data_IF_019039924529
#
_entry.id   IF_019039924529
#
_cell.length_a   1.000
_cell.length_b   1.000
_cell.length_c   1.000
_cell.angle_alpha   90.00
_cell.angle_beta   90.00
_cell.angle_gamma   90.00
#
_symmetry.space_group_name_H-M   'P 1'
#
loop_
_entity.id
_entity.type
_entity.pdbx_description
1 polymer ?
#
# COMPACT_ATOMS: atom_id res chain seq x y z
N UNK A 1 -26.88 14.81 7.38
CA UNK A 1 -25.64 14.83 6.48
C UNK A 1 -25.07 13.67 7.48
N UNK A 2 -24.74 12.68 7.09
CA UNK A 2 -24.71 11.73 7.61
C UNK A 2 -22.78 11.45 6.98
N UNK A 3 -22.01 11.25 7.85
CA UNK A 3 -20.64 11.08 7.96
C UNK A 3 -20.71 9.41 8.55
N UNK A 4 -20.10 8.53 7.55
CA UNK A 4 -20.11 7.36 8.08
C UNK A 4 -18.20 7.04 8.23
N UNK A 5 -17.28 6.53 9.61
CA UNK A 5 -16.38 6.35 9.15
C UNK A 5 -16.02 4.64 9.70
N UNK A 6 -15.72 4.29 8.42
CA UNK A 6 -14.89 2.60 8.21
C UNK A 6 -13.32 2.13 8.27
N UNK A 7 -13.13 1.67 8.94
CA UNK A 7 -11.87 0.89 8.92
C UNK A 7 -11.52 0.50 7.77
N UNK A 8 -10.57 0.26 6.53
CA UNK A 8 -10.42 -0.55 5.87
C UNK A 8 -8.99 -1.71 5.99
N UNK A 9 -9.09 -3.03 5.78
CA UNK A 9 -7.40 -3.02 5.67
C UNK A 9 -6.64 -3.66 4.38
N UNK A 10 -7.42 -3.36 2.94
CA UNK A 10 -6.94 -3.39 2.24
C UNK A 10 -8.06 -2.27 0.87
N UNK A 11 -6.99 -1.11 0.33
CA UNK A 11 -7.60 -0.14 0.14
C UNK A 11 -8.34 -0.49 -1.42
N UNK A 12 -7.62 -1.18 -2.25
CA UNK A 12 -8.35 -2.48 -3.28
C UNK A 12 -10.07 -2.80 -3.41
N UNK A 13 -10.15 -3.55 -2.54
CA UNK A 13 -11.65 -3.50 -1.88
C UNK A 13 -12.39 -2.56 -1.74
N UNK A 14 -12.02 -1.80 -1.08
CA UNK A 14 -12.82 -0.09 -0.88
C UNK A 14 -12.81 0.12 -2.23
N UNK A 15 -12.25 0.55 -2.87
CA UNK A 15 -12.30 1.03 -3.91
C UNK A 15 -13.06 0.45 -5.56
N UNK A 16 -13.69 -0.94 -5.13
CA UNK A 16 -14.04 -1.96 -6.19
C UNK A 16 -15.51 -1.59 -6.03
N UNK A 17 -16.07 -1.52 -4.19
CA UNK A 17 -17.19 -1.46 -3.79
C UNK A 17 -17.81 -0.26 -3.72
N UNK A 18 -17.13 1.36 -3.67
CA UNK A 18 -17.52 2.30 -3.91
C UNK A 18 -17.81 2.14 -5.14
N UNK A 19 -17.32 1.98 -6.26
CA UNK A 19 -17.31 1.86 -7.74
C UNK A 19 -18.72 0.79 -7.89
N UNK A 20 -18.55 -0.55 -7.46
CA UNK A 20 -19.52 -1.30 -8.01
C UNK A 20 -21.12 -0.64 -7.34
N UNK A 21 -21.79 0.66 -6.34
CA UNK A 21 -22.41 1.01 -5.59
C UNK A 21 -22.74 2.16 -6.83
N UNK A 22 -21.96 2.53 -7.69
CA UNK A 22 -21.95 3.97 -8.20
C UNK A 22 -21.96 5.37 -7.73
N UNK A 23 -21.51 5.17 -6.86
CA UNK A 23 -21.22 6.43 -5.66
C UNK A 23 -20.73 7.43 -5.87
N UNK A 24 -21.64 8.88 -5.88
CA UNK A 24 -21.18 10.43 -6.47
C UNK A 24 -20.65 10.68 -4.86
N UNK A 25 -19.48 11.55 -5.02
CA UNK A 25 -19.23 12.23 -3.88
C UNK A 25 -17.60 11.94 -3.33
N UNK A 26 -17.28 12.58 -2.59
CA UNK A 26 -15.79 12.21 -2.03
C UNK A 26 -15.64 11.33 -0.77
N UNK A 27 -14.76 10.91 -0.48
CA UNK A 27 -14.42 9.96 1.21
C UNK A 27 -12.50 10.70 1.40
N UNK A 28 -12.49 11.58 2.77
CA UNK A 28 -11.53 11.11 3.16
C UNK A 28 -10.75 9.56 3.30
N UNK A 29 -9.42 9.48 2.65
CA UNK A 29 -8.66 8.12 3.30
C UNK A 29 -7.48 8.91 4.23
N UNK A 30 -7.39 8.44 5.31
CA UNK A 30 -6.07 8.45 6.13
C UNK A 30 -5.83 7.20 6.44
N UNK A 31 -4.65 6.83 6.00
CA UNK A 31 -3.56 6.07 6.28
C UNK A 31 -2.47 6.03 7.42
N UNK A 32 -1.91 4.72 7.85
CA UNK A 32 -0.85 4.53 8.96
C UNK A 32 0.24 4.61 8.40
N UNK A 33 1.25 5.07 7.89
CA UNK A 33 2.67 4.99 7.42
C UNK A 33 3.64 4.37 8.40
N UNK A 34 3.48 4.75 9.63
CA UNK A 34 4.69 3.80 10.41
C UNK A 34 4.01 3.72 11.77
N UNK A 35 5.29 2.82 13.02
CA UNK A 35 4.96 2.81 13.88
C UNK A 35 4.97 4.50 14.97
N UNK A 36 5.37 5.21 14.35
CA UNK A 36 5.56 6.67 14.93
C UNK A 36 4.37 7.43 14.84
N UNK A 37 3.29 6.93 14.66
CA UNK A 37 1.60 7.67 14.18
C UNK A 37 2.08 8.39 12.90
N UNK A 38 2.62 8.61 12.18
CA UNK A 38 2.90 9.17 11.10
C UNK A 38 1.74 8.82 9.99
N UNK A 39 0.59 10.03 10.04
CA UNK A 39 -0.70 9.27 9.29
C UNK A 39 -0.48 10.40 7.32
N UNK A 40 -0.63 9.71 6.70
CA UNK A 40 -1.19 10.34 5.31
C UNK A 40 -2.55 10.64 4.74
N UNK A 41 -3.13 12.15 4.50
CA UNK A 41 -4.43 11.78 4.54
C UNK A 41 -4.59 12.55 2.75
N UNK A 42 -5.38 11.80 2.16
CA UNK A 42 -5.97 12.06 0.75
C UNK A 42 -7.65 12.71 0.90
N UNK A 43 -8.29 13.19 -0.66
CA UNK A 43 -9.31 12.98 -0.56
C UNK A 43 -9.47 12.20 -1.91
N UNK A 44 -10.22 10.97 -2.16
CA UNK A 44 -10.77 10.80 -3.18
C UNK A 44 -12.26 10.95 -3.72
N UNK A 45 -12.23 11.33 -5.05
CA UNK A 45 -13.92 12.23 -5.42
C UNK A 45 -14.20 11.05 -6.50
N UNK A 46 -15.21 10.67 -6.74
CA UNK A 46 -16.03 10.02 -7.64
C UNK A 46 -17.57 10.56 -8.02
N UNK A 47 -17.88 10.65 -9.35
CA UNK A 47 -18.57 10.91 -9.91
C UNK A 47 -19.19 9.16 -10.79
N UNK A 48 -20.53 9.01 -11.01
CA UNK A 48 -21.21 7.64 -10.97
C UNK A 48 -19.95 6.57 -11.08
N UNK A 49 -20.11 5.76 -9.96
CA UNK A 49 -19.09 5.05 -9.24
C UNK A 49 -17.02 5.00 -10.31
N UNK A 50 -16.81 6.09 -11.02
CA UNK A 50 -15.71 6.46 -11.37
C UNK A 50 -14.88 7.40 -10.50
N UNK A 51 -13.69 7.07 -10.28
CA UNK A 51 -12.93 8.09 -9.67
C UNK A 51 -12.73 9.31 -10.41
N UNK A 52 -12.91 10.53 -10.31
CA UNK A 52 -12.72 12.16 -11.08
C UNK A 52 -11.68 12.87 -10.43
N UNK A 53 -11.06 12.54 -9.76
CA UNK A 53 -9.82 13.21 -9.08
C UNK A 53 -9.30 12.38 -7.74
N UNK A 54 -8.44 12.60 -7.30
CA UNK A 54 -7.62 12.30 -5.78
C UNK A 54 -6.31 13.16 -5.84
N UNK A 55 -6.28 13.41 -4.51
CA UNK A 55 -5.20 14.11 -3.72
C UNK A 55 -5.16 14.93 -2.36
N UNK A 56 -4.32 15.81 -2.05
CA UNK A 56 -4.29 16.39 -0.90
C UNK A 56 -5.72 17.15 -0.18
N UNK A 57 -6.49 17.80 -1.11
CA UNK A 57 -7.74 18.30 -0.73
C UNK A 57 -8.68 18.03 -1.82
N UNK A 58 -9.95 18.06 -1.65
CA UNK A 58 -10.66 18.71 -3.33
C UNK A 58 -10.03 19.73 -4.17
N UNK A 59 -9.95 19.98 -5.42
CA UNK A 59 -9.65 21.15 -5.82
C UNK A 59 -10.26 22.16 -5.93
N UNK A 60 -10.32 23.84 -5.78
CA UNK A 60 -10.73 24.45 -6.64
C UNK A 60 -10.48 25.28 -7.77
N UNK A 61 -10.38 26.46 -8.00
CA UNK A 61 -10.63 27.11 -9.44
C UNK A 61 -9.04 27.20 -9.62
N UNK A 62 -8.46 27.82 -8.17
CA UNK A 62 -6.94 28.32 -7.90
C UNK A 62 -5.78 27.33 -7.88
N UNK A 63 -6.54 26.08 -7.05
CA UNK A 63 -6.01 24.87 -6.93
C UNK A 63 -5.32 24.14 -8.22
N UNK A 64 -6.44 24.43 -8.79
CA UNK A 64 -6.51 23.29 -10.50
C UNK A 64 -5.28 24.48 -11.18
N UNK A 65 -5.95 25.64 -11.29
CA UNK A 65 -4.60 26.89 -11.69
C UNK A 65 -3.72 26.52 -11.26
N UNK A 66 -2.90 26.43 -10.56
CA UNK A 66 -1.48 26.58 -9.79
C UNK A 66 -0.95 24.12 -10.71
N UNK A 67 -1.86 23.69 -10.82
CA UNK A 67 -1.51 22.22 -11.03
C UNK A 67 -1.22 22.56 -12.58
N UNK A 68 -1.95 23.62 -13.58
CA UNK A 68 -1.85 23.42 -14.59
C UNK A 68 -0.69 23.93 -14.62
N UNK A 69 -0.45 25.47 -14.62
CA UNK A 69 0.67 26.23 -14.55
C UNK A 69 2.02 25.45 -14.86
N UNK A 70 2.31 24.39 -13.54
CA UNK A 70 3.43 24.23 -13.60
C UNK A 70 3.07 22.69 -14.26
N UNK A 71 2.37 21.82 -15.20
CA UNK A 71 2.50 20.86 -15.94
C UNK A 71 2.32 21.34 -17.22
N UNK A 72 1.93 22.70 -17.98
CA UNK A 72 2.26 23.01 -18.87
C UNK A 72 2.62 24.31 -19.06
N UNK A 73 2.92 24.81 -20.67
CA UNK A 73 3.65 26.14 -20.55
C UNK A 73 3.36 27.41 -19.66
N UNK A 74 3.23 27.81 -18.85
CA UNK A 74 3.29 28.70 -17.69
C UNK A 74 2.91 30.09 -18.20
N UNK A 75 3.15 30.72 -19.19
CA UNK A 75 3.66 31.93 -19.74
C UNK A 75 1.76 32.03 -20.63
N UNK A 76 1.46 30.66 -21.18
CA UNK A 76 0.18 30.70 -21.73
C UNK A 76 -0.67 30.35 -20.98
N UNK A 77 -0.92 29.48 -19.76
CA UNK A 77 -1.85 29.52 -18.93
C UNK A 77 -1.63 30.98 -18.13
N UNK A 78 -1.09 31.61 -17.72
CA UNK A 78 -0.69 32.58 -17.03
C UNK A 78 -1.73 33.43 -17.69
N UNK A 79 -1.40 33.78 -19.23
CA UNK A 79 -2.61 35.36 -20.30
C UNK A 79 -3.79 34.21 -20.33
N UNK A 80 -3.82 33.18 -20.51
CA UNK A 80 -5.36 32.49 -20.49
C UNK A 80 -6.52 32.97 -19.11
N UNK A 81 -5.61 32.97 -17.98
CA UNK A 81 -5.82 33.14 -16.39
C UNK A 81 -6.40 34.53 -16.47
N UNK A 82 -5.61 35.09 -16.73
CA UNK A 82 -5.43 36.67 -16.85
C UNK A 82 -7.22 37.05 -17.43
N UNK A 83 -7.36 36.35 -18.43
CA UNK A 83 -8.97 36.77 -19.57
C UNK A 83 -9.53 35.61 -18.75
N UNK A 84 -9.31 34.70 -17.86
CA UNK A 84 -10.83 33.84 -17.42
C UNK A 84 -10.79 34.88 -15.96
N UNK A 85 -10.10 35.24 -15.13
CA UNK A 85 -10.12 35.31 -14.01
C UNK A 85 -11.64 36.51 -13.20
N UNK A 86 -11.46 37.98 -14.33
CA UNK A 86 -12.58 38.68 -14.29
C UNK A 86 -14.05 38.16 -14.85
N UNK A 87 -13.76 36.75 -15.12
CA UNK A 87 -15.56 36.00 -15.74
C UNK A 87 -15.91 34.68 -14.54
N UNK A 88 -14.76 34.84 -13.80
CA UNK A 88 -15.16 33.82 -12.58
C UNK A 88 -15.88 34.40 -11.63
N UNK A 89 -16.99 33.21 -11.33
CA UNK A 89 -17.83 33.80 -10.03
C UNK A 89 -17.45 32.85 -8.88
N UNK A 90 -17.94 33.17 -7.48
CA UNK A 90 -18.47 32.35 -6.36
C UNK A 90 -19.06 30.93 -6.84
N UNK A 91 -19.97 30.94 -7.75
CA UNK A 91 -21.12 30.00 -8.34
C UNK A 91 -19.98 28.84 -9.84
N UNK A 92 -19.17 29.73 -10.07
CA UNK A 92 -18.54 29.10 -11.43
C UNK A 92 -17.87 27.68 -10.56
N UNK A 93 -18.38 27.22 -11.96
CA UNK A 93 -18.02 25.53 -11.10
C UNK A 93 -16.37 25.23 -11.90
N UNK A 94 -15.75 24.33 -11.41
CA UNK A 94 -14.27 23.73 -11.97
C UNK A 94 -14.97 23.12 -13.43
N UNK A 95 -15.66 22.60 -14.05
CA UNK A 95 -16.38 22.48 -15.21
C UNK A 95 -16.25 23.33 -16.13
N UNK A 96 -16.87 24.23 -15.99
CA UNK A 96 -17.35 26.11 -16.59
C UNK A 96 -16.16 26.53 -16.24
N UNK A 97 -15.27 26.61 -15.37
CA UNK A 97 -13.53 26.66 -15.79
C UNK A 97 -12.60 26.72 -16.72
N UNK A 98 -12.48 25.16 -16.14
CA UNK A 98 -12.01 24.40 -17.54
C UNK A 98 -12.32 24.68 -18.77
N UNK A 99 -13.99 24.70 -19.13
CA UNK A 99 -14.26 24.88 -20.86
C UNK A 99 -14.18 26.11 -21.21
N UNK A 100 -14.01 27.00 -20.26
CA UNK A 100 -13.45 28.55 -20.85
C UNK A 100 -11.81 28.29 -21.24
N UNK A 101 -11.16 27.91 -20.56
CA UNK A 101 -9.47 27.65 -20.82
C UNK A 101 -9.36 26.79 -22.27
N UNK A 102 -10.00 25.43 -22.32
CA UNK A 102 -10.37 24.41 -23.68
C UNK A 102 -10.46 25.43 -24.73
N UNK A 103 -11.98 26.25 -24.84
CA UNK A 103 -12.67 27.36 -25.74
C UNK A 103 -11.54 28.18 -26.00
N UNK A 104 -10.50 28.83 -25.10
CA UNK A 104 -9.47 29.45 -25.48
C UNK A 104 -8.34 28.65 -26.35
N UNK A 105 -8.20 27.70 -26.53
CA UNK A 105 -7.25 26.67 -26.68
C UNK A 105 -6.03 26.53 -26.24
N UNK A 106 -5.83 26.76 -25.03
CA UNK A 106 -4.64 26.64 -24.29
C UNK A 106 -4.61 25.45 -23.59
N UNK A 107 -5.54 24.45 -23.28
CA UNK A 107 -5.44 23.20 -23.30
C UNK A 107 -6.34 22.57 -24.05
N UNK A 108 -6.30 21.11 -24.33
CA UNK A 108 -7.15 20.32 -24.74
C UNK A 108 -7.74 19.80 -23.57
N UNK A 109 -9.23 18.71 -23.29
CA UNK A 109 -9.45 17.89 -22.57
C UNK A 109 -8.57 16.84 -22.44
N UNK A 110 -8.36 16.31 -23.67
CA UNK A 110 -7.44 15.37 -23.20
C UNK A 110 -6.29 15.03 -22.60
N UNK A 111 -5.81 16.41 -22.70
CA UNK A 111 -4.46 16.87 -21.75
C UNK A 111 -5.08 17.29 -20.75
N UNK A 112 -6.05 17.75 -19.87
CA UNK A 112 -6.60 17.81 -18.35
C UNK A 112 -6.62 16.76 -18.29
N UNK A 113 -7.26 15.80 -18.77
CA UNK A 113 -7.62 13.94 -18.23
C UNK A 113 -6.88 13.22 -18.26
N UNK A 114 -5.41 13.25 -19.00
CA UNK A 114 -4.81 12.82 -18.91
C UNK A 114 -3.83 13.34 -17.61
N UNK A 115 -3.64 15.02 -17.36
CA UNK A 115 -2.78 15.24 -15.87
C UNK A 115 -3.72 14.64 -14.76
N UNK A 116 -4.81 14.42 -14.56
CA UNK A 116 -5.78 14.36 -13.59
C UNK A 116 -6.03 13.01 -13.72
N UNK A 117 -5.37 11.96 -14.40
CA UNK A 117 -5.39 10.31 -14.60
C UNK A 117 -4.22 10.38 -13.68
N UNK A 118 -3.20 10.83 -14.11
CA UNK A 118 -1.50 10.70 -13.68
C UNK A 118 -1.83 11.00 -12.05
N UNK A 119 -3.00 12.38 -11.60
CA UNK A 119 -2.43 12.20 -10.38
C UNK A 119 -3.44 12.07 -9.54
N UNK A 120 -4.52 10.86 -9.65
CA UNK A 120 -4.98 10.34 -9.43
C UNK A 120 -4.24 8.78 -9.18
N UNK A 121 -3.39 8.38 -10.28
CA UNK A 121 -2.68 7.34 -10.02
C UNK A 121 -1.49 7.60 -8.88
N UNK A 122 -1.09 8.35 -8.89
CA UNK A 122 0.22 9.14 -7.72
C UNK A 122 -0.70 8.70 -6.54
N UNK A 123 -1.73 9.65 -6.09
CA UNK A 123 -2.32 9.34 -4.96
C UNK A 123 -2.50 7.95 -4.67
N UNK A 124 -3.27 7.26 -5.40
CA UNK A 124 -3.70 5.61 -5.43
C UNK A 124 -2.58 5.10 -4.78
N UNK A 125 -1.24 5.58 -4.89
CA UNK A 125 -0.42 4.37 -4.98
C UNK A 125 0.29 4.80 -3.76
N UNK A 126 0.42 5.93 -3.09
CA UNK A 126 0.73 6.41 -2.11
C UNK A 126 -0.19 5.78 -1.00
N UNK A 127 -1.27 5.39 -1.00
CA UNK A 127 -2.00 4.68 0.27
C UNK A 127 -2.25 3.16 0.05
N UNK A 128 -2.03 2.87 -1.43
CA UNK A 128 -2.34 1.62 -1.26
C UNK A 128 -1.13 0.27 -0.54
N UNK A 129 -0.21 0.63 -0.43
CA UNK A 129 0.29 -0.28 1.03
C UNK A 129 0.18 0.22 2.03
N UNK A 130 -1.21 0.72 2.77
CA UNK A 130 -1.39 0.81 3.98
C UNK A 130 -2.55 0.31 4.25
N UNK A 131 -2.95 0.17 5.43
CA UNK A 131 -4.51 0.23 6.30
C UNK A 131 -4.50 1.48 6.32
N UNK A 132 -6.02 1.61 6.36
CA UNK A 132 -6.18 2.74 7.20
C UNK A 132 -7.87 3.24 7.30
N UNK A 133 -8.39 4.52 7.48
CA UNK A 133 -9.78 4.92 7.78
C UNK A 133 -10.55 5.84 6.88
N UNK A 134 -11.52 5.35 6.62
CA UNK A 134 -12.24 5.72 5.12
C UNK A 134 -13.41 6.61 6.03
N UNK A 135 -13.66 8.08 5.80
CA UNK A 135 -14.66 8.83 6.07
C UNK A 135 -15.51 9.69 5.40
N UNK A 136 -16.77 8.68 4.79
CA UNK A 136 -17.77 9.40 3.38
C UNK A 136 -18.12 10.96 3.84
N UNK A 137 -17.95 11.46 3.07
CA UNK A 137 -18.92 12.92 2.86
C UNK A 137 -19.97 12.88 1.91
N UNK A 138 -21.12 12.41 1.99
CA UNK A 138 -22.09 12.91 0.90
C UNK A 138 -22.45 14.02 0.57
N UNK A 139 -21.28 15.08 0.04
CA UNK A 139 -21.34 16.66 0.07
C UNK A 139 -21.24 16.89 -1.29
N UNK A 140 -20.19 16.46 -1.80
CA UNK A 140 -19.76 17.56 -3.00
C UNK A 140 -19.55 16.79 -4.44
N UNK A 141 -20.09 16.85 -5.15
CA UNK A 141 -20.40 16.46 -6.61
C UNK A 141 -19.23 17.47 -7.54
N UNK A 142 -18.12 16.55 -7.89
CA UNK A 142 -16.81 16.94 -8.77
C UNK A 142 -16.99 16.30 -9.88
N UNK A 143 -16.89 17.53 -11.01
CA UNK A 143 -17.02 17.19 -12.59
C UNK A 143 -15.77 17.74 -12.70
N UNK A 144 -14.89 16.87 -13.01
CA UNK A 144 -13.65 17.61 -13.48
C UNK A 144 -13.27 16.78 -15.00
N UNK A 145 -13.27 15.08 -15.18
CA UNK A 145 -13.17 14.44 -15.76
C UNK A 145 -14.21 13.63 -16.42
N UNK A 146 -14.08 12.40 -17.22
CA UNK A 146 -14.99 11.36 -16.94
C UNK A 146 -14.62 10.45 -16.44
N UNK A 147 -13.47 10.37 -15.73
CA UNK A 147 -13.01 9.58 -14.54
C UNK A 147 -12.50 8.01 -14.84
N UNK A 148 -11.82 7.72 -14.47
CA UNK A 148 -11.27 6.32 -14.17
C UNK A 148 -12.09 5.45 -13.50
N UNK A 149 -12.02 3.92 -13.79
CA UNK A 149 -12.53 2.28 -13.17
C UNK A 149 -11.58 1.94 -12.44
N UNK A 150 -11.11 1.39 -11.94
CA UNK A 150 -10.63 0.25 -11.55
C UNK A 150 -9.50 -0.39 -12.20
N UNK A 151 -9.98 -0.94 -13.16
CA UNK A 151 -9.15 -2.06 -13.82
C UNK A 151 -7.96 -0.50 -14.77
N UNK A 152 -8.50 0.26 -15.09
CA UNK A 152 -7.32 1.34 -15.54
C UNK A 152 -6.36 1.65 -15.06
N UNK A 153 -6.61 1.50 -13.89
CA UNK A 153 -5.98 2.06 -12.24
C UNK A 153 -5.13 0.66 -11.93
N UNK A 154 -5.52 -0.35 -12.14
CA UNK A 154 -4.81 -1.48 -11.79
C UNK A 154 -3.60 -1.51 -12.35
N UNK A 155 -3.88 -1.37 -13.85
CA UNK A 155 -2.95 -1.74 -15.37
C UNK A 155 -1.96 -0.89 -14.84
N UNK A 156 -2.39 0.33 -14.68
CA UNK A 156 -1.34 1.61 -14.34
C UNK A 156 -0.41 1.62 -13.09
N UNK A 157 -1.02 1.04 -12.13
CA UNK A 157 -0.17 0.87 -11.05
C UNK A 157 0.62 -0.53 -10.56
N UNK A 158 0.29 -1.66 -11.17
CA UNK A 158 1.38 -2.85 -11.27
C UNK A 158 2.50 -2.13 -12.53
N UNK A 159 2.57 -1.49 -13.35
CA UNK A 159 3.21 -0.52 -13.89
C UNK A 159 4.35 -0.20 -13.22
N UNK A 160 3.81 0.68 -12.53
CA UNK A 160 4.41 1.53 -11.65
C UNK A 160 5.50 0.90 -10.16
N UNK A 161 4.60 -0.21 -9.88
CA UNK A 161 5.26 -0.98 -8.61
C UNK A 161 6.67 -1.84 -9.70
N UNK A 162 6.70 -2.31 -10.78
CA UNK A 162 7.67 -2.74 -11.66
C UNK A 162 8.64 -1.78 -11.95
N UNK A 163 8.79 -1.03 -12.13
CA UNK A 163 9.69 0.48 -12.18
C UNK A 163 9.62 0.74 -10.89
N UNK A 164 9.05 0.63 -9.79
CA UNK A 164 9.82 1.12 -8.27
C UNK A 164 10.97 -0.48 -8.03
N UNK A 165 10.65 -1.38 -8.40
CA UNK A 165 11.69 -2.51 -7.80
C UNK A 165 12.38 -2.73 -8.46
N UNK A 166 12.38 -2.16 -9.98
CA UNK A 166 14.14 -2.18 -10.50
C UNK A 166 15.00 -0.94 -10.04
N UNK A 167 14.62 -0.19 -9.00
CA UNK A 167 15.47 0.31 -7.87
C UNK A 167 16.15 -0.29 -6.72
N UNK A 168 15.60 -1.25 -6.60
CA UNK A 168 15.94 -2.23 -5.44
C UNK A 168 17.31 -2.80 -5.91
N UNK A 169 18.29 -3.28 -4.67
CA UNK A 169 18.35 -2.92 -3.43
C UNK A 169 18.43 -1.45 -2.68
N UNK A 170 18.57 -0.67 -3.96
CA UNK A 170 19.06 0.74 -3.27
C UNK A 170 18.10 2.18 -2.89
N UNK A 171 16.89 1.65 -3.60
CA UNK A 171 15.47 2.20 -2.92
C UNK A 171 14.71 1.01 -2.97
N UNK A 172 14.38 0.78 -1.55
CA UNK A 172 12.99 -0.17 -1.41
C UNK A 172 11.61 0.01 -1.44
N UNK A 173 11.53 1.70 -1.33
CA UNK A 173 9.87 1.98 -1.52
C UNK A 173 9.79 3.67 -1.72
N UNK A 174 8.72 4.01 -1.35
CA UNK A 174 9.03 5.65 -1.28
C UNK A 174 9.32 6.45 0.15
N UNK A 175 8.89 5.48 0.74
CA UNK A 175 9.23 5.85 1.88
C UNK A 175 10.84 6.17 2.51
N UNK A 176 11.61 5.74 1.11
CA UNK A 176 12.73 5.45 1.57
C UNK A 176 13.68 7.13 1.84
N UNK A 177 14.58 7.30 2.88
CA UNK A 177 14.83 8.70 3.39
C UNK A 177 16.56 8.44 2.92
N UNK A 178 16.67 10.04 1.47
CA UNK A 178 18.38 10.18 1.43
C UNK A 178 18.87 10.21 2.65
N UNK A 179 20.34 10.17 2.57
CA UNK A 179 21.19 10.76 3.38
C UNK A 179 22.44 11.22 2.35
N UNK A 180 22.87 12.55 2.82
CA UNK A 180 24.48 12.42 1.52
C UNK A 180 25.20 11.74 2.54
N UNK A 181 26.16 11.55 1.70
CA UNK A 181 27.38 10.84 1.60
C UNK A 181 28.63 12.26 2.08
N UNK A 182 30.00 11.02 2.65
CA UNK A 182 30.83 12.41 3.41
C UNK A 182 31.40 13.15 1.91
N UNK A 183 31.81 13.91 1.80
CA UNK A 183 32.36 14.92 0.78
C UNK A 183 31.49 15.34 -0.68
N UNK A 184 30.30 14.34 -0.68
CA UNK A 184 29.28 14.85 -1.89
C UNK A 184 29.49 16.24 -2.91
N UNK A 185 29.05 16.85 -1.57
CA UNK A 185 28.92 18.36 -2.29
C UNK A 185 30.44 19.03 -2.62
N UNK A 186 31.41 18.61 -2.41
CA UNK A 186 32.87 18.63 -3.13
C UNK A 186 32.87 18.14 -4.37
N UNK A 187 32.28 17.46 -4.70
CA UNK A 187 32.44 16.16 -6.36
C UNK A 187 31.48 16.79 -7.02
N UNK A 188 30.36 17.37 -6.18
CA UNK A 188 29.21 17.50 -7.80
C UNK A 188 29.48 18.85 -8.48
N UNK A 189 30.16 19.19 -9.67
CA UNK A 189 29.80 20.36 -10.50
C UNK A 189 28.39 20.93 -11.66
N UNK A 190 27.25 19.99 -11.34
CA UNK A 190 26.16 20.66 -11.48
C UNK A 190 25.71 21.78 -10.17
N UNK A 191 25.69 22.73 -10.43
CA UNK A 191 24.72 23.75 -9.61
C UNK A 191 23.27 23.53 -8.96
N UNK A 192 22.76 23.05 -9.89
CA UNK A 192 21.25 22.78 -9.68
C UNK A 192 21.18 21.23 -8.91
N UNK A 193 21.77 20.57 -9.22
CA UNK A 193 21.68 19.50 -8.59
C UNK A 193 22.66 19.62 -7.11
N UNK A 194 23.60 20.28 -6.98
CA UNK A 194 23.99 20.50 -5.39
C UNK A 194 23.21 21.46 -4.47
N UNK A 195 22.58 22.40 -4.95
CA UNK A 195 21.60 23.24 -4.64
C UNK A 195 20.19 22.32 -3.96
N UNK A 196 19.81 21.60 -5.25
CA UNK A 196 18.94 20.40 -5.14
C UNK A 196 19.14 19.46 -3.67
N UNK A 197 20.47 19.05 -3.62
CA UNK A 197 20.61 17.89 -2.79
C UNK A 197 21.07 18.73 -1.09
N UNK A 198 21.69 19.74 -1.17
CA UNK A 198 21.57 21.09 0.50
C UNK A 198 20.28 20.96 0.46
N UNK A 199 18.81 21.40 -0.27
CA UNK A 199 17.85 21.95 0.19
C UNK A 199 16.67 20.81 0.72
N UNK A 200 16.67 19.55 0.44
CA UNK A 200 16.25 18.35 0.33
C UNK A 200 16.52 17.48 1.23
N UNK A 201 17.89 16.89 1.06
CA UNK A 201 18.33 15.30 1.83
C UNK A 201 18.60 16.11 3.28
N UNK A 202 18.12 15.85 3.98
CA UNK A 202 18.17 16.61 5.96
C UNK A 202 18.06 15.22 6.56
N UNK A 203 18.48 13.82 5.98
CA UNK A 203 17.85 12.56 6.40
C UNK A 203 16.38 12.70 7.20
N UNK A 204 15.39 13.82 7.17
CA UNK A 204 14.21 13.17 7.62
C UNK A 204 12.87 13.51 7.08
N UNK A 205 13.24 13.78 5.45
CA UNK A 205 12.05 14.04 4.80
C UNK A 205 12.16 12.53 3.51
N UNK A 206 11.14 11.75 3.97
CA UNK A 206 11.31 10.63 2.33
C UNK A 206 11.06 11.05 1.06
N UNK A 207 11.30 10.35 -0.15
CA UNK A 207 10.93 10.91 -1.60
C UNK A 207 9.61 11.18 -1.58
N UNK A 208 8.69 10.23 -1.18
CA UNK A 208 7.54 10.61 -1.73
C UNK A 208 7.42 12.05 -0.85
N UNK A 209 7.83 12.27 0.14
CA UNK A 209 7.15 14.13 0.75
C UNK A 209 8.20 15.13 0.03
N UNK A 210 9.46 14.68 -0.44
CA UNK A 210 10.58 15.24 -1.43
C UNK A 210 9.37 15.75 -2.76
N UNK A 211 8.62 14.55 -3.33
CA UNK A 211 8.15 15.10 -4.19
C UNK A 211 6.68 15.37 -4.17
N UNK A 212 6.28 15.40 -3.20
CA UNK A 212 5.41 16.47 -3.02
C UNK A 212 5.51 17.72 -3.00
N UNK A 213 6.60 18.06 -2.36
CA UNK A 213 6.88 19.42 -1.87
C UNK A 213 7.47 20.13 -3.18
N UNK A 214 8.03 19.43 -4.27
CA UNK A 214 8.32 19.69 -5.45
C UNK A 214 7.03 19.98 -6.85
N UNK A 215 5.93 19.02 -6.55
CA UNK A 215 4.70 18.66 -7.07
C UNK A 215 5.79 18.10 -8.16
N UNK A 216 6.21 17.13 -7.84
CA UNK A 216 6.89 15.93 -9.23
C UNK A 216 6.31 14.42 -8.66
N UNK A 217 6.01 13.59 -9.61
CA UNK A 217 6.10 12.27 -9.32
C UNK A 217 7.25 11.86 -8.50
N UNK A 218 6.74 10.69 -7.35
CA UNK A 218 7.86 10.12 -6.90
C UNK A 218 8.58 9.31 -7.30
N UNK A 219 8.01 8.36 -8.51
CA UNK A 219 8.97 7.87 -9.35
C UNK A 219 10.29 8.42 -10.02
N UNK A 220 9.96 9.89 -10.59
CA UNK A 220 10.79 10.71 -11.17
C UNK A 220 11.84 10.96 -10.30
N UNK A 221 11.77 11.64 -9.12
CA UNK A 221 12.33 11.93 -8.07
C UNK A 221 13.02 10.57 -7.90
N UNK A 222 12.70 9.38 -7.23
CA UNK A 222 13.18 8.38 -7.02
C UNK A 222 14.26 7.78 -8.12
N UNK A 223 14.18 7.79 -9.27
CA UNK A 223 15.10 7.89 -10.60
C UNK A 223 16.20 8.61 -10.27
N UNK A 224 16.01 9.81 -10.31
CA UNK A 224 17.09 10.67 -9.93
C UNK A 224 18.38 10.36 -8.45
N UNK A 225 17.34 10.44 -7.68
CA UNK A 225 18.01 9.89 -6.31
C UNK A 225 18.83 8.24 -6.52
N UNK A 226 18.13 7.37 -7.13
CA UNK A 226 18.77 6.13 -7.90
C UNK A 226 19.98 6.24 -8.70
N UNK A 227 20.09 7.22 -9.01
CA UNK A 227 21.36 7.58 -10.06
C UNK A 227 22.54 8.29 -8.90
N UNK A 228 22.07 9.15 -8.51
CA UNK A 228 23.09 9.86 -7.23
C UNK A 228 23.34 8.59 -6.59
N UNK A 229 22.74 7.89 -5.99
CA UNK A 229 23.38 6.81 -5.28
C UNK A 229 24.23 5.66 -5.94
N UNK A 230 23.99 5.54 -7.10
CA UNK A 230 24.78 4.57 -7.87
C UNK A 230 25.76 5.19 -8.21
N UNK A 231 26.16 6.64 -7.81
CA UNK A 231 27.43 7.70 -8.27
C UNK A 231 27.83 7.93 -7.03
N UNK A 232 27.26 7.16 -5.32
CA UNK A 232 27.61 7.22 -4.39
C UNK A 232 27.41 8.39 -3.78
N UNK A 233 27.15 9.62 -4.27
CA UNK A 233 26.71 11.00 -3.65
C UNK A 233 25.19 11.05 -2.36
N UNK A 234 24.38 10.25 -2.34
CA UNK A 234 23.39 9.54 -1.91
C UNK A 234 23.01 8.25 -1.49
N UNK A 235 23.53 8.09 0.16
CA UNK A 235 23.00 7.14 0.35
C UNK A 235 21.41 7.19 0.97
N UNK A 236 20.82 5.95 0.66
CA UNK A 236 19.58 5.67 1.41
C UNK A 236 20.21 4.67 2.62
N UNK A 237 19.83 5.52 3.88
CA UNK A 237 19.97 4.43 5.57
C UNK A 237 19.55 2.81 4.73
N UNK A 238 20.92 2.09 5.32
CA UNK A 238 20.42 1.31 5.03
C UNK A 238 19.10 1.11 6.28
N UNK A 239 17.76 1.39 5.64
CA UNK A 239 16.93 0.41 5.98
C UNK A 239 16.68 -0.91 5.83
N UNK A 240 17.38 -1.59 6.80
CA UNK A 240 16.55 -2.95 6.65
C UNK A 240 14.94 -1.79 7.45
N UNK A 241 14.17 -1.35 5.90
CA UNK A 241 12.81 -1.00 6.99
C UNK A 241 12.01 -2.02 7.75
N UNK A 242 12.17 -2.16 8.76
CA UNK A 242 11.27 -2.18 9.71
C UNK A 242 10.27 -1.41 9.31
N UNK A 243 9.60 -1.65 8.16
CA UNK A 243 7.83 -1.42 8.11
C UNK A 243 7.65 -2.00 9.54
N UNK A 244 6.32 -1.86 10.42
CA UNK A 244 5.31 -2.67 11.07
C UNK A 244 5.57 -3.86 10.03
N UNK A 245 6.24 -5.03 9.78
CA UNK A 245 6.61 -6.43 9.76
C UNK A 245 5.26 -6.59 9.81
N UNK A 246 4.61 -6.68 9.11
CA UNK A 246 3.29 -7.36 9.80
C UNK A 246 4.03 -8.78 9.59
N UNK A 247 4.50 -8.79 10.86
CA UNK A 247 5.63 -9.82 10.86
C UNK A 247 4.42 -11.33 11.05
N UNK A 248 4.80 -11.70 10.46
CA UNK A 248 3.88 -12.60 9.87
C UNK A 248 3.76 -14.09 11.06
N UNK A 249 2.24 -13.86 11.94
CA UNK A 249 2.45 -14.40 13.02
C UNK A 249 1.96 -16.00 12.82
N UNK A 250 3.07 -16.52 13.17
CA UNK A 250 2.86 -18.26 12.69
C UNK A 250 2.93 -18.71 13.83
N UNK A 251 1.30 -19.35 14.21
CA UNK A 251 0.89 -20.07 15.46
C UNK A 251 1.83 -21.68 15.17
N UNK A 252 2.03 -22.45 16.18
CA UNK A 252 2.81 -23.61 16.13
C UNK A 252 1.98 -24.12 17.36
N UNK A 253 0.97 -24.98 17.15
CA UNK A 253 -0.07 -25.75 17.84
C UNK A 253 0.55 -27.50 18.40
N UNK A 254 1.26 -27.62 18.95
CA UNK A 254 2.24 -28.98 19.32
C UNK A 254 2.29 -29.01 20.76
N UNK A 255 1.99 -30.18 21.31
CA UNK A 255 2.73 -30.67 22.61
C UNK A 255 4.43 -30.96 23.14
N UNK A 256 5.15 -31.05 21.85
CA UNK A 256 6.32 -31.07 22.11
C UNK A 256 7.21 -29.73 21.97
N UNK A 257 8.26 -29.37 23.36
CA UNK A 257 8.94 -28.42 23.24
C UNK A 257 10.03 -28.26 22.54
N UNK A 258 10.07 -29.52 21.97
CA UNK A 258 11.31 -29.74 20.82
C UNK A 258 11.19 -29.21 19.56
N UNK A 259 9.69 -29.86 19.56
CA UNK A 259 9.24 -29.00 17.78
C UNK A 259 8.81 -27.43 18.18
N UNK A 260 8.47 -26.79 18.84
CA UNK A 260 8.46 -25.78 18.94
C UNK A 260 10.32 -25.09 19.04
N UNK A 261 10.83 -25.74 19.81
CA UNK A 261 12.72 -25.24 19.78
C UNK A 261 12.75 -24.87 18.43
N UNK A 262 12.68 -26.07 17.43
CA UNK A 262 12.79 -26.48 16.54
C UNK A 262 12.17 -25.22 15.83
N UNK A 263 10.63 -25.15 15.46
CA UNK A 263 9.93 -23.91 14.43
C UNK A 263 10.72 -22.54 14.56
N UNK A 264 10.84 -22.23 16.09
CA UNK A 264 11.24 -20.89 16.09
C UNK A 264 12.93 -20.86 15.62
N UNK A 265 13.52 -21.71 15.66
CA UNK A 265 15.08 -21.90 15.16
C UNK A 265 14.63 -21.59 13.89
N UNK A 266 13.70 -22.80 13.34
CA UNK A 266 13.74 -22.50 11.29
C UNK A 266 13.32 -21.05 11.39
N UNK A 267 12.11 -20.70 11.72
CA UNK A 267 11.51 -19.60 11.19
C UNK A 267 11.58 -18.09 11.93
N UNK A 268 11.70 -18.38 12.98
CA UNK A 268 11.88 -16.61 13.97
C UNK A 268 13.29 -15.63 13.60
N UNK A 269 13.17 -16.34 12.68
CA UNK A 269 14.01 -14.66 11.82
C UNK A 269 13.18 -14.02 10.65
N UNK A 270 12.64 -15.22 10.70
CA UNK A 270 11.34 -14.57 8.89
C UNK A 270 9.83 -14.31 9.68
N UNK A 271 9.69 -15.11 10.90
CA UNK A 271 8.11 -14.74 11.29
C UNK A 271 8.18 -14.38 13.09
N UNK A 272 7.31 -13.93 13.53
CA UNK A 272 6.54 -14.00 14.70
C UNK A 272 5.81 -15.40 14.71
N UNK A 273 7.00 -16.49 15.74
CA UNK A 273 6.07 -17.27 15.97
C UNK A 273 5.66 -17.65 17.13
N UNK A 274 4.55 -17.98 17.47
CA UNK A 274 3.87 -17.96 18.54
C UNK A 274 3.74 -19.49 19.16
N UNK A 275 3.56 -19.70 20.05
CA UNK A 275 3.56 -21.46 20.40
C UNK A 275 2.16 -21.93 21.40
N UNK A 276 1.48 -22.77 20.84
CA UNK A 276 0.28 -23.58 21.97
C UNK A 276 0.57 -24.81 22.27
N UNK A 277 0.55 -25.08 23.83
CA UNK A 277 0.66 -26.77 23.57
C UNK A 277 -0.93 -27.37 23.73
N UNK A 278 -1.91 -26.50 23.39
CA UNK A 278 -3.17 -27.35 23.67
C UNK A 278 -4.18 -26.75 22.46
N UNK A 279 -5.32 -27.62 22.21
CA UNK A 279 -6.58 -26.54 21.73
C UNK A 279 -7.09 -25.62 21.97
N UNK A 280 -7.09 -25.31 23.67
CA UNK A 280 -7.73 -24.07 23.92
C UNK A 280 -6.92 -23.10 23.95
N UNK A 281 -5.77 -23.11 24.12
CA UNK A 281 -4.62 -22.09 23.77
C UNK A 281 -4.27 -22.03 22.57
N UNK A 282 -4.21 -22.51 21.57
CA UNK A 282 -4.26 -22.31 20.22
C UNK A 282 -5.99 -21.54 19.52
N UNK A 283 -6.64 -21.75 20.04
CA UNK A 283 -8.35 -21.03 19.76
C UNK A 283 -8.27 -20.07 20.26
N UNK A 284 -7.84 -19.83 21.88
CA UNK A 284 -7.80 -18.08 22.40
C UNK A 284 -6.84 -17.72 21.48
N UNK A 285 -5.58 -18.11 20.98
CA UNK A 285 -4.70 -16.96 20.45
C UNK A 285 -5.18 -17.25 19.23
N UNK A 286 -6.08 -17.68 18.35
CA UNK A 286 -6.19 -17.31 17.00
C UNK A 286 -7.55 -16.35 17.18
N UNK A 287 -7.98 -16.17 18.44
CA UNK A 287 -9.10 -14.89 18.38
C UNK A 287 -8.29 -13.49 18.87
N UNK A 288 -7.35 -13.99 19.52
CA UNK A 288 -6.81 -12.30 20.32
C UNK A 288 -5.62 -11.95 18.88
N UNK A 289 -4.61 -12.77 18.79
CA UNK A 289 -3.63 -12.65 17.40
C UNK A 289 -4.18 -12.33 16.38
N UNK A 290 -3.60 -11.54 15.13
CA UNK A 290 -3.86 -11.52 14.03
C UNK A 290 -3.12 -13.02 13.49
N UNK A 291 -3.07 -13.97 13.26
CA UNK A 291 -2.53 -15.03 13.15
C UNK A 291 -2.48 -14.95 11.54
N UNK A 292 -1.46 -15.40 10.62
CA UNK A 292 -1.09 -15.51 9.62
C UNK A 292 -1.18 -16.78 8.77
N UNK A 293 -0.73 -17.64 9.73
CA UNK A 293 -0.21 -18.75 9.51
C UNK A 293 -0.59 -19.73 10.46
N UNK A 294 -1.63 -21.11 10.83
CA UNK A 294 -1.21 -22.01 11.59
C UNK A 294 -0.62 -23.72 11.30
N UNK A 295 0.26 -23.96 11.80
CA UNK A 295 1.39 -25.16 11.73
C UNK A 295 0.26 -26.35 12.96
N UNK A 296 0.02 -26.72 13.26
CA UNK A 296 -1.07 -27.70 13.46
C UNK A 296 -0.76 -29.05 13.62
N UNK A 297 -0.36 -29.78 15.06
CA UNK A 297 -0.03 -31.10 14.73
C UNK A 297 -1.69 -31.98 14.90
N UNK A 298 -1.90 -33.53 14.51
CA UNK A 298 -3.14 -33.64 14.67
C UNK A 298 -3.39 -34.13 16.13
N UNK A 299 -1.82 -34.59 16.52
CA UNK A 299 -2.23 -35.27 17.90
C UNK A 299 -1.52 -33.92 19.19
N UNK A 300 -2.96 -33.74 19.79
CA UNK A 300 -3.00 -32.52 20.92
C UNK A 300 -3.51 -33.45 22.32
N UNK A 301 -3.07 -32.71 23.61
CA UNK A 301 -3.38 -33.74 24.76
C UNK A 301 -4.84 -33.99 25.04
N UNK A 302 -6.08 -32.69 24.35
CA UNK A 302 -6.78 -32.15 24.61
C UNK A 302 -8.03 -32.33 23.53
N UNK A 303 -7.77 -32.05 22.35
CA UNK A 303 -8.35 -32.18 21.23
C UNK A 303 -7.86 -32.71 20.44
N UNK A 304 -8.32 -33.60 18.85
CA UNK A 304 -7.60 -33.77 18.11
C UNK A 304 -7.91 -32.58 17.06
N UNK A 305 -6.30 -32.60 16.57
CA UNK A 305 -5.57 -30.67 15.70
C UNK A 305 -6.99 -30.64 14.77
N UNK A 306 -7.52 -32.12 13.87
CA UNK A 306 -8.54 -31.84 12.91
C UNK A 306 -9.91 -31.33 12.86
N UNK A 307 -10.25 -31.57 14.36
CA UNK A 307 -11.66 -30.38 15.03
C UNK A 307 -11.03 -29.15 14.41
N UNK A 308 -9.78 -28.40 15.31
CA UNK A 308 -9.71 -27.51 15.53
C UNK A 308 -9.80 -26.84 14.03
N UNK A 309 -9.11 -27.71 13.11
CA UNK A 309 -9.02 -27.14 11.53
C UNK A 309 -10.51 -26.48 11.03
N UNK A 310 -11.12 -27.70 11.66
CA UNK A 310 -12.81 -27.65 11.30
C UNK A 310 -13.67 -27.00 11.70
N UNK A 311 -12.96 -26.08 12.93
CA UNK A 311 -13.95 -25.34 13.90
C UNK A 311 -13.13 -23.69 12.91
N UNK A 312 -11.99 -23.40 12.74
CA UNK A 312 -11.35 -22.53 12.30
C UNK A 312 -11.88 -21.82 10.81
N UNK A 313 -12.42 -22.98 9.88
CA UNK A 313 -12.88 -23.07 8.93
C UNK A 313 -14.22 -22.74 9.25
N UNK A 314 -15.15 -23.28 9.78
CA UNK A 314 -16.72 -22.54 10.02
C UNK A 314 -17.06 -21.38 10.46
N UNK A 315 -15.45 -20.49 10.79
CA UNK A 315 -15.80 -19.33 11.05
C UNK A 315 -15.48 -18.34 10.35
N UNK A 316 -16.68 -17.86 9.92
CA UNK A 316 -16.03 -16.70 8.64
C UNK A 316 -14.67 -15.88 8.30
N UNK A 317 -14.09 -15.10 9.55
CA UNK A 317 -13.02 -14.71 9.98
C UNK A 317 -11.37 -15.40 9.32
N UNK A 318 -11.86 -16.75 9.87
CA UNK A 318 -11.00 -17.15 9.78
C UNK A 318 -10.87 -18.63 8.51
N UNK A 319 -11.65 -18.42 7.46
CA UNK A 319 -11.45 -19.20 6.43
C UNK A 319 -11.10 -19.18 5.44
N UNK A 320 -9.55 -18.19 5.04
CA UNK A 320 -8.65 -18.43 4.70
C UNK A 320 -7.81 -18.01 5.22
N UNK A 321 -7.62 -18.93 6.52
CA UNK A 321 -6.43 -18.84 7.38
C UNK A 321 -5.29 -20.03 6.30
N UNK A 322 -4.17 -19.72 6.45
CA UNK A 322 -3.38 -21.32 6.26
C UNK A 322 -2.94 -21.90 6.86
N UNK A 323 -3.73 -23.07 7.00
CA UNK A 323 -3.71 -24.27 7.50
C UNK A 323 -2.04 -25.15 7.16
N UNK A 324 -1.03 -25.53 7.82
CA UNK A 324 -0.41 -26.86 7.47
C UNK A 324 -0.42 -28.01 8.52
N UNK A 325 -0.78 -29.30 8.20
CA UNK A 325 -0.99 -30.01 9.17
C UNK A 325 0.77 -30.27 9.38
N UNK A 326 1.11 -30.45 10.86
CA UNK A 326 2.19 -30.60 10.88
C UNK A 326 2.48 -32.21 12.53
N UNK A 327 2.55 -33.52 11.40
CA UNK A 327 2.03 -34.61 12.51
C UNK A 327 2.98 -35.59 12.04
N UNK A 328 3.26 -36.70 13.08
CA UNK A 328 3.98 -37.83 12.82
C UNK A 328 3.01 -39.04 12.49
N UNK A 329 1.01 -38.46 12.10
CA UNK A 329 0.70 -39.70 11.38
C UNK A 329 1.20 -39.28 9.75
N UNK A 330 1.43 -40.54 9.03
CA UNK A 330 1.82 -39.86 7.43
C UNK A 330 1.03 -40.87 6.43
N UNK A 331 0.17 -41.88 6.76
CA UNK A 331 -0.45 -42.66 5.86
C UNK A 331 -1.89 -41.72 5.28
N UNK A 332 -1.76 -42.44 4.00
CA UNK A 332 -2.68 -41.61 3.20
C UNK A 332 -4.08 -41.10 3.48
N UNK A 333 -4.83 -41.82 4.26
CA UNK A 333 -5.98 -41.63 5.04
C UNK A 333 -5.97 -40.30 5.77
N UNK A 334 -4.73 -40.39 6.73
CA UNK A 334 -4.83 -39.40 7.70
C UNK A 334 -4.65 -37.90 7.07
N UNK A 335 -3.79 -38.18 6.10
CA UNK A 335 -3.90 -36.86 4.69
C UNK A 335 -5.01 -36.50 4.13
N UNK A 336 -5.59 -37.18 3.70
CA UNK A 336 -7.30 -37.19 3.15
C UNK A 336 -8.11 -36.31 3.98
N UNK A 337 -7.90 -37.12 5.63
CA UNK A 337 -8.61 -36.32 6.75
C UNK A 337 -8.44 -35.04 6.48
N UNK A 338 -7.10 -34.73 6.82
CA UNK A 338 -6.44 -33.43 6.74
C UNK A 338 -7.21 -32.14 5.58
N UNK A 339 -6.84 -32.75 4.95
CA UNK A 339 -7.79 -31.86 3.25
C UNK A 339 -8.91 -31.53 3.74
N UNK A 340 -10.04 -32.94 3.94
CA UNK A 340 -11.11 -32.40 3.83
C UNK A 340 -11.71 -32.00 5.43
N UNK A 341 -10.68 -31.71 6.32
CA UNK A 341 -11.18 -30.56 7.32
C UNK A 341 -10.39 -29.47 6.89
N UNK A 342 -9.87 -29.02 6.18
CA UNK A 342 -9.86 -27.64 5.37
C UNK A 342 -8.42 -27.87 5.37
N UNK A 343 -7.27 -28.56 5.68
CA UNK A 343 -5.72 -27.60 5.41
C UNK A 343 -5.63 -27.61 4.21
N UNK A 344 -4.14 -27.02 4.17
CA UNK A 344 -3.63 -25.88 3.21
C UNK A 344 -2.28 -26.92 2.52
N UNK A 345 -1.82 -27.48 3.31
CA UNK A 345 -0.69 -28.28 3.51
C UNK A 345 -0.46 -29.26 4.38
N UNK A 346 0.03 -30.70 3.95
CA UNK A 346 0.46 -31.78 4.92
C UNK A 346 2.22 -31.94 4.76
N UNK A 347 2.83 -31.91 5.98
CA UNK A 347 4.42 -32.22 6.42
C UNK A 347 4.29 -33.31 7.62
N UNK A 348 4.79 -34.64 7.18
CA UNK A 348 5.18 -35.65 7.87
C UNK A 348 6.16 -34.85 8.72
N UNK A 349 6.22 -35.57 10.30
CA UNK A 349 7.47 -35.31 11.30
C UNK A 349 7.89 -36.71 10.94
N UNK A 350 9.14 -36.87 11.33
CA UNK A 350 10.32 -35.59 10.87
C UNK A 350 10.35 -34.57 9.85
N UNK A 351 10.23 -33.48 9.81
CA UNK A 351 10.71 -33.06 8.56
C UNK A 351 11.92 -31.95 8.29
N UNK A 352 12.39 -32.03 7.42
CA UNK A 352 13.80 -30.89 7.28
C UNK A 352 13.24 -29.70 7.10
N UNK A 353 14.06 -28.86 7.94
CA UNK A 353 13.65 -27.36 8.68
C UNK A 353 14.01 -26.55 7.30
N UNK A 354 14.55 -27.12 6.19
CA UNK A 354 14.56 -26.03 4.71
C UNK A 354 13.17 -26.22 4.05
N UNK A 355 12.53 -27.64 4.17
CA UNK A 355 11.35 -27.95 4.10
C UNK A 355 9.78 -27.49 4.22
N UNK A 356 10.71 -26.89 5.10
CA UNK A 356 9.40 -26.57 6.24
C UNK A 356 9.46 -24.85 6.09
N UNK A 357 10.34 -24.26 6.15
CA UNK A 357 10.54 -22.69 5.39
C UNK A 357 9.99 -22.79 4.10
N UNK A 358 10.51 -23.62 3.38
CA UNK A 358 9.85 -23.69 2.04
C UNK A 358 8.12 -23.26 1.65
N UNK A 359 7.24 -24.67 2.62
CA UNK A 359 6.16 -24.75 3.05
C UNK A 359 5.41 -23.54 3.13
N UNK A 360 5.98 -23.33 4.29
CA UNK A 360 5.54 -21.46 5.08
C UNK A 360 6.24 -20.83 3.95
N UNK A 361 7.14 -20.31 3.10
CA UNK A 361 6.99 -19.44 1.84
C UNK A 361 6.30 -19.16 1.02
N UNK A 362 5.33 -20.92 0.38
CA UNK A 362 4.03 -20.37 0.09
C UNK A 362 3.05 -19.87 -0.19
N UNK A 363 2.62 -19.92 1.32
CA UNK A 363 1.63 -19.25 2.01
C UNK A 363 1.86 -17.63 2.50
N UNK A 364 2.78 -17.28 2.77
CA UNK A 364 3.79 -15.74 3.35
C UNK A 364 4.47 -15.64 2.48
N UNK A 365 4.92 -14.39 2.32
CA UNK A 365 6.04 -14.00 1.63
C UNK A 365 6.94 -13.83 3.18
N UNK A 366 8.56 -13.82 2.29
CA UNK A 366 9.23 -13.95 2.85
C UNK A 366 10.20 -12.57 3.40
N UNK A 367 10.11 -12.07 4.71
CA UNK A 367 10.41 -11.03 5.21
C UNK A 367 12.32 -10.35 4.45
#
# INVERSE_FOLDING_TARGET
>A
MNVYKECFEQLPQLLEDLQSQYITGSVEVEVSINSQHKTRKRVICWHNGKIVYAGLQIPNNQTLTRMLMQKFRSEWVEAAIKVVNPKITPKTSIREFLDMLVNMRVLTWGQIETEIHKQIIITIEQLLPYSGIVTIENNHELQICRGVDWSFLESNLVKRQEYWHSFAPIITSMEAVPKLSLGTMEQISDPVVAHHLKQWVDEQRSLVEIAEKLNQDPLQIAQSYWRWAQSGWVNFAKSIPETPKRTFKVLAVDNSPIIHALIQQTLGKDYQVLVATNAANALQTIFKEEISLLLLDVTLPDLDGLEICRQVRNLPKFRDLPIVILTSRDNFLEKLKGQIAGSNYYLTKPFDPQKLREVVGKFLPKD
#
